data_IF_019135118249
#
_entry.id   IF_019135118249
#
_cell.length_a   1.000
_cell.length_b   1.000
_cell.length_c   1.000
_cell.angle_alpha   90.00
_cell.angle_beta   90.00
_cell.angle_gamma   90.00
#
_symmetry.space_group_name_H-M   'P 1'
#
loop_
_entity.id
_entity.type
_entity.pdbx_description
1 polymer ?
#
# COMPACT_ATOMS: atom_id res chain seq x y z
N UNK A 1 -2.89 82.47 -5.66
CA UNK A 1 -3.63 80.94 -5.62
C UNK A 1 -4.09 80.33 -6.71
N UNK A 2 -2.93 79.31 -7.03
CA UNK A 2 -3.26 78.46 -8.40
C UNK A 2 -2.92 77.20 -8.68
N UNK A 3 -2.35 76.69 -8.07
CA UNK A 3 -1.85 75.27 -7.44
C UNK A 3 -2.67 74.07 -7.39
N UNK A 4 -4.02 74.82 -7.21
CA UNK A 4 -5.22 73.52 -6.34
C UNK A 4 -6.27 72.91 -7.47
N UNK A 5 -6.56 73.97 -8.36
CA UNK A 5 -6.95 73.55 -9.56
C UNK A 5 -6.55 72.54 -10.58
N UNK A 6 -5.42 72.37 -10.80
CA UNK A 6 -4.05 71.91 -11.32
C UNK A 6 -3.78 70.43 -10.55
N UNK A 7 -4.30 70.53 -9.37
CA UNK A 7 -3.85 69.40 -8.50
C UNK A 7 -5.42 68.24 -8.66
N UNK A 8 -6.13 69.21 -8.62
CA UNK A 8 -7.83 68.35 -8.59
C UNK A 8 -7.92 67.88 -10.20
N UNK A 9 -7.45 68.29 -11.34
CA UNK A 9 -7.87 67.98 -12.35
C UNK A 9 -7.12 66.53 -12.73
N UNK A 10 -5.87 66.52 -11.81
CA UNK A 10 -4.74 65.52 -12.07
C UNK A 10 -4.98 64.18 -11.54
N UNK A 11 -6.51 63.93 -10.23
CA UNK A 11 -6.66 63.00 -9.47
C UNK A 11 -8.09 62.70 -10.52
N UNK A 12 -8.46 63.75 -11.13
CA UNK A 12 -10.01 63.07 -11.97
C UNK A 12 -9.51 61.91 -13.32
N UNK A 13 -8.39 62.00 -13.54
CA UNK A 13 -7.72 61.33 -14.71
C UNK A 13 -7.47 59.99 -13.98
N UNK A 14 -6.50 60.02 -12.99
CA UNK A 14 -5.94 58.79 -13.00
C UNK A 14 -7.38 58.03 -12.17
N UNK A 15 -8.36 58.21 -11.66
CA UNK A 15 -9.83 57.53 -11.40
C UNK A 15 -10.49 56.78 -12.22
N UNK A 16 -10.62 56.93 -13.96
CA UNK A 16 -11.68 57.16 -14.82
C UNK A 16 -10.61 55.64 -15.37
N UNK A 17 -9.24 55.22 -15.44
CA UNK A 17 -8.79 54.08 -15.85
C UNK A 17 -8.62 52.86 -14.84
N UNK A 18 -9.27 53.15 -13.75
CA UNK A 18 -10.11 52.01 -12.45
C UNK A 18 -11.37 51.22 -12.51
N UNK A 19 -11.95 51.69 -13.51
CA UNK A 19 -13.38 51.61 -13.90
C UNK A 19 -13.79 51.39 -15.58
N UNK A 20 -12.98 50.91 -15.88
CA UNK A 20 -12.88 50.98 -17.68
C UNK A 20 -13.73 49.26 -17.79
N UNK A 21 -14.51 48.37 -18.31
CA UNK A 21 -14.85 46.94 -17.88
C UNK A 21 -13.82 46.10 -18.95
N UNK A 22 -12.95 45.82 -18.15
CA UNK A 22 -11.94 45.37 -18.64
C UNK A 22 -12.69 44.07 -19.35
N UNK A 23 -12.39 43.87 -20.55
CA UNK A 23 -12.87 42.77 -21.47
C UNK A 23 -12.61 41.65 -20.55
N UNK A 24 -13.60 40.83 -20.35
CA UNK A 24 -12.40 39.36 -19.64
C UNK A 24 -12.23 38.28 -20.79
N UNK A 25 -11.35 38.78 -20.72
CA UNK A 25 -10.21 37.68 -21.35
C UNK A 25 -9.88 36.95 -19.99
N UNK A 26 -10.58 36.55 -19.17
CA UNK A 26 -10.20 35.11 -18.46
C UNK A 26 -10.14 34.22 -20.19
N UNK A 27 -8.90 34.76 -20.07
CA UNK A 27 -7.81 33.26 -20.07
C UNK A 27 -7.96 32.69 -19.00
N UNK A 28 -8.62 31.73 -18.35
CA UNK A 28 -8.55 30.97 -17.60
C UNK A 28 -6.90 30.67 -17.44
N UNK A 29 -6.42 31.45 -16.58
CA UNK A 29 -5.09 30.87 -15.99
C UNK A 29 -5.54 29.33 -15.27
N UNK A 30 -5.57 29.18 -16.36
CA UNK A 30 -5.51 27.45 -16.12
C UNK A 30 -4.00 27.49 -15.47
N UNK A 31 -4.85 27.23 -13.84
CA UNK A 31 -3.64 26.60 -13.14
C UNK A 31 -2.79 25.57 -13.97
N UNK A 32 -1.37 26.14 -13.99
CA UNK A 32 -0.33 25.18 -14.58
C UNK A 32 -0.53 24.10 -13.58
N UNK A 33 -1.72 23.14 -13.22
CA UNK A 33 -1.37 22.01 -12.99
C UNK A 33 -0.23 21.85 -13.97
N UNK A 34 1.06 21.59 -13.33
CA UNK A 34 1.97 20.64 -13.55
C UNK A 34 0.84 19.78 -13.53
N UNK A 35 0.77 18.86 -14.60
CA UNK A 35 0.32 18.03 -14.44
C UNK A 35 1.99 17.04 -14.02
N UNK A 36 2.17 17.00 -12.90
CA UNK A 36 2.66 15.67 -11.77
C UNK A 36 2.57 14.65 -12.99
N UNK A 37 3.52 14.61 -14.39
CA UNK A 37 3.08 13.22 -14.93
C UNK A 37 3.96 12.25 -14.34
N UNK A 38 2.74 11.63 -13.65
CA UNK A 38 2.65 10.27 -12.60
C UNK A 38 2.96 9.22 -14.01
N UNK A 39 3.54 9.21 -15.07
CA UNK A 39 4.08 8.43 -16.14
C UNK A 39 5.62 8.21 -16.00
N UNK A 40 5.76 9.75 -15.33
CA UNK A 40 7.83 9.31 -15.86
C UNK A 40 8.14 7.86 -14.93
N UNK A 41 7.95 7.27 -16.01
CA UNK A 41 8.53 5.82 -15.43
C UNK A 41 9.83 5.45 -15.48
N UNK A 42 10.77 6.57 -15.90
CA UNK A 42 11.88 6.74 -16.22
C UNK A 42 12.74 6.23 -14.80
N UNK A 43 12.24 6.65 -13.50
CA UNK A 43 12.69 6.33 -12.38
C UNK A 43 12.70 4.70 -11.79
N UNK A 44 11.72 4.10 -12.62
CA UNK A 44 10.99 2.44 -11.88
C UNK A 44 12.16 1.40 -13.21
N UNK A 45 11.62 2.45 -14.30
CA UNK A 45 12.87 1.73 -15.16
C UNK A 45 13.94 1.65 -15.21
N UNK A 46 14.86 2.59 -14.82
CA UNK A 46 16.44 3.16 -14.69
C UNK A 46 16.16 2.23 -13.40
N UNK A 47 15.84 2.21 -12.20
CA UNK A 47 15.81 1.58 -11.53
C UNK A 47 15.96 -0.42 -11.52
N UNK A 48 14.92 -0.90 -12.11
CA UNK A 48 14.95 -1.66 -12.60
C UNK A 48 16.04 -2.18 -13.62
N UNK A 49 16.05 -1.99 -14.50
CA UNK A 49 17.25 -1.69 -15.53
C UNK A 49 18.63 -1.78 -14.68
N UNK A 50 19.03 -0.90 -13.74
CA UNK A 50 20.08 -1.09 -12.59
C UNK A 50 20.34 -2.58 -11.81
N UNK A 51 19.14 -2.81 -10.94
CA UNK A 51 18.73 -3.89 -10.58
C UNK A 51 19.52 -5.23 -11.16
N UNK A 52 18.66 -5.08 -12.87
CA UNK A 52 19.04 -6.19 -13.73
C UNK A 52 20.78 -6.58 -14.07
N UNK A 53 21.11 -4.77 -14.32
CA UNK A 53 22.56 -4.81 -14.49
C UNK A 53 23.55 -5.68 -13.34
N UNK A 54 23.26 -5.18 -12.29
CA UNK A 54 23.91 -5.70 -10.71
C UNK A 54 23.68 -7.01 -10.71
N UNK A 55 22.95 -7.47 -10.78
CA UNK A 55 21.84 -8.58 -10.05
C UNK A 55 21.51 -9.88 -10.74
N UNK A 56 22.27 -10.23 -12.45
CA UNK A 56 21.26 -10.52 -13.23
C UNK A 56 21.00 -12.40 -13.24
N UNK A 57 21.50 -12.65 -12.14
CA UNK A 57 21.58 -14.35 -11.87
C UNK A 57 20.04 -14.39 -10.67
N UNK A 58 19.84 -13.16 -10.25
CA UNK A 58 18.64 -13.10 -9.58
C UNK A 58 17.34 -12.68 -10.07
N UNK A 59 17.58 -11.51 -10.89
CA UNK A 59 16.75 -11.11 -12.04
C UNK A 59 16.07 -11.79 -12.65
N UNK A 60 16.52 -13.10 -13.45
CA UNK A 60 16.27 -14.19 -14.69
C UNK A 60 15.31 -14.78 -13.06
N UNK A 61 15.42 -15.03 -12.17
CA UNK A 61 13.97 -15.57 -11.30
C UNK A 61 12.94 -14.89 -10.61
N UNK A 62 12.99 -13.35 -11.11
CA UNK A 62 11.77 -12.86 -11.19
C UNK A 62 12.14 -11.80 -9.39
N UNK A 63 13.39 -12.44 -9.04
CA UNK A 63 14.00 -11.44 -7.58
C UNK A 63 14.54 -9.37 -7.98
N UNK A 64 13.53 -8.84 -7.14
CA UNK A 64 13.72 -7.62 -7.34
C UNK A 64 12.32 -6.76 -7.75
N UNK A 65 12.73 -5.51 -7.99
CA UNK A 65 11.62 -4.84 -7.97
C UNK A 65 11.09 -5.11 -9.50
N UNK A 66 10.07 -5.96 -9.58
CA UNK A 66 9.63 -7.28 -11.00
C UNK A 66 8.53 -6.97 -10.79
N UNK A 67 7.50 -7.03 -12.01
CA UNK A 67 6.01 -6.94 -11.62
C UNK A 67 5.25 -8.32 -11.03
N UNK A 68 6.27 -9.11 -11.18
CA UNK A 68 5.69 -10.77 -10.47
C UNK A 68 5.93 -10.53 -8.79
N UNK A 69 6.98 -9.56 -8.27
CA UNK A 69 7.51 -9.57 -7.44
C UNK A 69 6.39 -8.17 -6.31
N UNK A 70 5.61 -7.37 -7.10
CA UNK A 70 4.63 -6.58 -7.13
C UNK A 70 3.37 -7.18 -7.02
N UNK A 71 2.93 -8.09 -8.12
CA UNK A 71 1.84 -8.59 -7.63
C UNK A 71 1.56 -9.39 -6.78
N UNK A 72 2.47 -10.41 -6.23
CA UNK A 72 2.45 -11.37 -5.05
C UNK A 72 2.95 -10.99 -3.84
N UNK A 73 3.11 -9.20 -3.82
CA UNK A 73 3.69 -8.54 -2.53
C UNK A 73 1.83 -7.91 -2.34
N UNK A 74 1.72 -7.31 -3.77
CA UNK A 74 0.14 -6.77 -3.92
C UNK A 74 -0.91 -8.18 -2.99
N UNK A 75 -0.88 -9.35 -3.47
CA UNK A 75 -2.38 -10.33 -3.03
C UNK A 75 -1.51 -10.52 -1.22
N UNK A 76 -0.33 -10.48 -1.02
CA UNK A 76 -0.18 -10.77 0.47
C UNK A 76 -0.64 -9.58 1.68
N UNK A 77 -0.41 -8.22 0.81
CA UNK A 77 -0.66 -7.30 1.75
C UNK A 77 -2.36 -7.14 1.76
N UNK A 78 -3.23 -7.60 0.53
CA UNK A 78 -4.72 -7.74 0.73
C UNK A 78 -4.92 -8.76 1.30
N UNK A 79 -4.72 -10.47 1.33
CA UNK A 79 -4.76 -11.12 2.53
C UNK A 79 -4.64 -10.34 3.92
N UNK A 80 -3.38 -9.99 4.07
CA UNK A 80 -2.86 -8.91 4.96
C UNK A 80 -4.13 -8.21 6.09
N UNK A 81 -4.33 -7.56 5.11
CA UNK A 81 -5.65 -6.85 5.50
C UNK A 81 -7.28 -7.59 6.10
N UNK A 82 -7.50 -8.77 5.62
CA UNK A 82 -8.55 -9.85 5.95
C UNK A 82 -8.12 -9.92 7.15
N UNK A 83 -6.74 -10.68 7.17
CA UNK A 83 -6.45 -11.24 8.16
C UNK A 83 -6.34 -10.67 9.85
N UNK A 84 -6.25 -8.88 9.34
CA UNK A 84 -5.97 -8.02 10.77
C UNK A 84 -7.68 -7.34 10.81
N UNK A 85 -8.30 -7.73 10.19
CA UNK A 85 -9.84 -7.20 9.94
C UNK A 85 -10.34 -8.55 10.71
N UNK A 86 -10.38 -9.51 10.31
CA UNK A 86 -10.84 -10.89 10.85
C UNK A 86 -9.92 -10.80 12.57
N UNK A 87 -9.01 -10.55 13.12
CA UNK A 87 -8.38 -11.05 14.25
C UNK A 87 -8.76 -9.67 15.07
N UNK A 88 -9.13 -8.54 14.45
CA UNK A 88 -9.99 -7.06 15.20
C UNK A 88 -11.15 -7.84 15.52
N UNK A 89 -11.98 -8.14 14.73
CA UNK A 89 -13.25 -8.71 15.30
C UNK A 89 -13.44 -9.75 16.03
N UNK A 90 -12.27 -10.88 15.58
CA UNK A 90 -12.41 -12.13 16.82
C UNK A 90 -11.68 -11.39 18.06
N UNK A 91 -11.19 -10.44 18.30
CA UNK A 91 -10.39 -9.75 19.75
C UNK A 91 -11.68 -9.20 20.15
N UNK A 92 -12.65 -8.34 19.26
CA UNK A 92 -13.95 -7.60 20.07
C UNK A 92 -14.65 -8.28 20.22
N UNK A 93 -15.09 -9.59 19.91
CA UNK A 93 -16.49 -10.41 19.80
C UNK A 93 -15.89 -11.40 20.89
N UNK A 94 -14.76 -11.40 21.74
CA UNK A 94 -14.37 -12.37 22.61
C UNK A 94 -14.26 -14.19 21.86
N UNK A 95 -14.05 -13.96 20.86
CA UNK A 95 -14.47 -15.11 20.03
C UNK A 95 -12.38 -16.32 20.47
N UNK A 96 -11.82 -15.34 21.17
CA UNK A 96 -10.67 -16.14 21.47
C UNK A 96 -10.90 -17.07 22.83
N UNK A 97 -11.05 -18.03 23.03
CA UNK A 97 -11.05 -18.14 24.33
C UNK A 97 -9.82 -18.37 25.41
N UNK A 98 -10.03 -17.71 26.65
CA UNK A 98 -9.15 -17.14 27.44
C UNK A 98 -7.67 -16.62 27.05
N UNK A 99 -8.37 -14.92 26.11
CA UNK A 99 -7.33 -14.34 26.27
C UNK A 99 -5.83 -13.99 26.71
N UNK A 100 -6.25 -13.92 27.60
CA UNK A 100 -5.16 -13.65 28.85
C UNK A 100 -4.23 -14.22 29.42
N UNK A 101 -5.03 -15.32 29.29
CA UNK A 101 -4.41 -16.63 30.39
C UNK A 101 -3.18 -16.89 29.35
N UNK A 102 -1.89 -17.24 30.26
CA UNK A 102 -0.56 -17.96 29.87
C UNK A 102 -0.05 -18.86 29.76
N UNK A 103 0.29 -19.54 28.78
CA UNK A 103 0.09 -20.61 28.29
C UNK A 103 1.25 -21.61 29.36
N UNK A 104 1.24 -23.08 29.44
CA UNK A 104 1.73 -23.78 30.94
C UNK A 104 3.24 -23.55 30.14
N UNK A 105 4.24 -23.53 30.85
CA UNK A 105 5.78 -23.61 30.87
C UNK A 105 5.90 -25.23 30.72
N UNK A 106 5.21 -25.80 31.56
CA UNK A 106 6.00 -27.59 31.77
C UNK A 106 4.98 -28.03 30.41
N UNK A 107 4.41 -27.63 29.72
CA UNK A 107 3.69 -28.33 28.81
C UNK A 107 4.21 -27.67 26.91
N UNK A 108 4.66 -26.77 27.30
CA UNK A 108 5.60 -26.19 25.96
C UNK A 108 6.40 -25.51 26.08
N UNK A 109 7.51 -25.85 27.43
CA UNK A 109 9.10 -25.45 27.98
C UNK A 109 9.68 -24.47 27.57
N UNK A 110 10.33 -23.67 27.04
CA UNK A 110 11.42 -22.67 27.19
C UNK A 110 11.17 -21.89 25.55
N UNK A 111 10.41 -22.97 24.61
CA UNK A 111 9.25 -21.82 23.37
C UNK A 111 8.52 -21.36 23.32
N UNK A 112 8.02 -20.88 24.43
CA UNK A 112 6.74 -20.63 24.82
C UNK A 112 7.62 -18.92 25.69
N UNK A 113 8.52 -19.25 26.52
CA UNK A 113 8.95 -17.90 26.79
C UNK A 113 9.34 -17.00 26.34
N UNK A 114 8.80 -15.88 26.89
CA UNK A 114 9.23 -14.09 26.45
C UNK A 114 10.47 -13.77 26.90
N UNK A 115 10.13 -13.88 28.33
CA UNK A 115 11.88 -13.82 29.23
C UNK A 115 11.51 -14.54 30.48
N UNK A 116 12.68 -15.54 31.05
CA UNK A 116 12.43 -15.94 32.13
C UNK A 116 11.85 -16.86 32.23
N UNK A 117 10.37 -16.96 33.17
CA UNK A 117 9.21 -18.10 33.23
C UNK A 117 8.12 -17.12 32.65
N UNK A 118 8.16 -15.72 32.21
CA UNK A 118 6.82 -15.84 31.63
C UNK A 118 6.49 -15.86 30.24
N UNK A 119 5.57 -16.25 29.94
CA UNK A 119 5.14 -17.79 28.78
C UNK A 119 4.23 -16.45 27.83
N UNK A 120 4.13 -17.12 26.66
CA UNK A 120 3.19 -15.77 25.18
C UNK A 120 1.63 -16.60 26.22
N UNK A 121 0.90 -15.69 25.85
CA UNK A 121 -0.48 -15.16 26.00
C UNK A 121 -1.67 -16.40 24.80
N UNK A 122 -2.44 -17.29 25.65
CA UNK A 122 -2.93 -17.87 24.39
C UNK A 122 -3.79 -17.49 22.85
N UNK A 123 -3.88 -15.88 23.51
CA UNK A 123 -4.25 -14.75 22.30
C UNK A 123 -3.25 -14.82 21.17
N UNK A 124 -1.65 -14.40 21.56
CA UNK A 124 -0.67 -14.80 20.55
C UNK A 124 -0.29 -15.48 20.24
N UNK A 125 -0.45 -16.57 21.30
CA UNK A 125 -0.60 -18.23 20.31
C UNK A 125 -1.06 -18.92 19.19
N UNK A 126 -2.53 -18.41 19.38
CA UNK A 126 -3.51 -19.02 18.75
C UNK A 126 -3.33 -18.03 17.00
N UNK A 127 -3.40 -16.27 17.40
CA UNK A 127 -2.87 -15.90 16.44
C UNK A 127 -0.95 -16.20 15.23
N UNK A 128 -0.56 -16.64 16.12
CA UNK A 128 0.83 -17.08 15.82
C UNK A 128 0.65 -18.34 15.02
N UNK A 129 0.16 -19.27 15.54
CA UNK A 129 -0.85 -20.43 14.77
C UNK A 129 -1.52 -20.18 13.65
N UNK A 130 -2.43 -19.44 13.84
CA UNK A 130 -2.93 -19.30 12.65
C UNK A 130 -2.44 -18.89 11.47
N UNK A 131 -1.29 -17.99 11.87
CA UNK A 131 -0.42 -17.39 10.38
C UNK A 131 0.53 -18.60 9.90
N UNK A 132 1.00 -19.35 10.87
CA UNK A 132 1.76 -20.64 10.30
C UNK A 132 1.20 -21.21 9.63
N UNK A 133 -0.11 -21.50 9.39
CA UNK A 133 -0.88 -22.66 9.17
C UNK A 133 -1.30 -21.87 7.70
N UNK A 134 -1.33 -20.50 7.32
CA UNK A 134 -1.31 -20.11 6.55
C UNK A 134 -0.35 -20.30 5.84
N UNK A 135 1.04 -19.72 6.39
CA UNK A 135 2.54 -19.74 6.11
C UNK A 135 2.49 -21.22 5.03
N UNK A 136 2.22 -22.61 6.11
CA UNK A 136 2.60 -23.79 5.57
C UNK A 136 1.89 -23.82 4.40
N UNK A 137 0.63 -23.45 4.11
CA UNK A 137 0.09 -24.27 2.81
C UNK A 137 0.77 -23.24 1.62
N UNK A 138 1.16 -21.62 1.84
CA UNK A 138 1.74 -20.76 1.27
C UNK A 138 2.76 -21.49 0.69
N UNK A 139 4.10 -21.98 1.44
CA UNK A 139 4.83 -22.66 1.05
C UNK A 139 4.77 -24.23 0.47
N UNK A 140 3.97 -24.54 0.52
CA UNK A 140 3.46 -25.99 -0.09
C UNK A 140 3.45 -25.38 -1.79
N UNK A 141 2.39 -24.15 -1.55
CA UNK A 141 2.66 -23.91 -2.86
C UNK A 141 3.49 -23.63 -3.65
N UNK A 142 4.65 -22.80 -3.28
CA UNK A 142 5.90 -22.76 -3.72
C UNK A 142 6.50 -23.85 -3.85
N UNK A 143 7.03 -24.95 -3.54
CA UNK A 143 7.24 -26.00 -3.43
C UNK A 143 6.81 -26.74 -4.66
N UNK A 144 5.85 -27.11 -4.77
CA UNK A 144 4.79 -28.11 -6.07
C UNK A 144 4.12 -26.83 -6.82
N UNK A 145 4.09 -25.88 -7.05
CA UNK A 145 3.35 -25.29 -7.96
C UNK A 145 2.80 -26.19 -9.22
N UNK A 146 1.65 -26.38 -9.14
CA UNK A 146 0.59 -26.70 -9.81
C UNK A 146 0.53 -25.73 -11.44
N UNK A 147 0.68 -26.84 -12.62
CA UNK A 147 0.66 -25.76 -13.87
C UNK A 147 -0.46 -25.03 -14.18
N UNK A 148 -1.42 -24.92 -13.43
CA UNK A 148 -2.24 -23.83 -13.51
C UNK A 148 -2.28 -22.87 -12.44
N UNK A 149 -1.28 -22.60 -11.27
CA UNK A 149 -1.36 -22.18 -10.12
C UNK A 149 -0.02 -20.81 -10.73
N UNK A 150 0.12 -19.66 -10.18
CA UNK A 150 0.76 -18.23 -10.80
C UNK A 150 2.09 -19.16 -9.31
N UNK A 151 3.25 -19.47 -10.27
CA UNK A 151 4.49 -19.57 -9.22
C UNK A 151 5.12 -18.40 -8.99
N UNK A 152 5.63 -18.55 -7.64
CA UNK A 152 6.83 -17.94 -6.63
C UNK A 152 7.43 -16.92 -7.48
N UNK A 153 8.44 -17.82 -8.40
CA UNK A 153 9.62 -17.79 -8.88
C UNK A 153 9.32 -17.65 -11.05
N UNK A 154 9.69 -16.78 -11.17
CA UNK A 154 9.92 -17.06 -12.80
C UNK A 154 10.88 -17.97 -13.32
N UNK A 155 10.30 -19.06 -12.82
CA UNK A 155 11.21 -20.52 -13.53
C UNK A 155 11.16 -20.63 -15.03
N UNK A 156 11.95 -21.09 -16.00
CA UNK A 156 12.31 -21.21 -17.09
C UNK A 156 11.33 -22.53 -18.13
N UNK A 157 11.66 -23.45 -16.80
CA UNK A 157 10.81 -24.87 -16.84
C UNK A 157 9.39 -24.96 -16.59
N UNK A 158 8.65 -23.89 -16.05
CA UNK A 158 7.19 -23.68 -16.12
C UNK A 158 6.25 -23.22 -16.84
N UNK A 159 5.66 -24.18 -16.96
CA UNK A 159 4.38 -24.73 -18.34
C UNK A 159 4.10 -22.75 -18.40
N UNK A 160 4.21 -21.96 -17.29
CA UNK A 160 3.95 -20.57 -17.84
C UNK A 160 4.43 -19.32 -18.05
N UNK A 161 5.76 -19.55 -18.19
CA UNK A 161 6.79 -18.78 -18.31
C UNK A 161 7.08 -17.93 -19.03
N UNK A 162 6.40 -18.43 -20.16
CA UNK A 162 6.45 -16.98 -21.55
C UNK A 162 5.34 -15.81 -20.65
N UNK A 163 4.13 -16.32 -20.06
CA UNK A 163 3.12 -15.18 -19.83
C UNK A 163 3.53 -14.53 -18.87
N UNK A 164 4.66 -15.39 -18.17
CA UNK A 164 4.86 -14.03 -16.82
C UNK A 164 6.09 -13.54 -17.02
N UNK A 165 7.09 -13.89 -17.93
CA UNK A 165 7.81 -13.01 -18.94
C UNK A 165 7.17 -11.61 -19.55
N UNK A 166 6.36 -12.04 -19.86
CA UNK A 166 5.17 -11.31 -20.95
C UNK A 166 4.29 -10.08 -20.20
N UNK A 167 4.42 -10.47 -18.97
CA UNK A 167 3.69 -9.32 -17.88
C UNK A 167 4.36 -8.02 -18.00
N UNK A 168 3.61 -6.91 -18.88
CA UNK A 168 4.65 -5.53 -18.88
C UNK A 168 4.14 -5.10 -17.86
N UNK A 169 4.69 -4.20 -17.22
CA UNK A 169 4.39 -3.26 -16.09
C UNK A 169 3.73 -2.64 -16.21
N UNK A 170 2.65 -2.66 -15.71
CA UNK A 170 1.31 -1.87 -14.87
C UNK A 170 1.73 -0.49 -14.60
N UNK A 171 2.19 0.66 -15.37
CA UNK A 171 2.29 1.92 -14.91
C UNK A 171 1.79 2.44 -13.77
N UNK A 172 2.06 3.15 -13.22
CA UNK A 172 1.58 3.89 -12.04
C UNK A 172 0.09 4.00 -11.38
N UNK A 173 -0.68 4.37 -12.20
CA UNK A 173 -2.12 3.56 -12.48
C UNK A 173 -2.62 2.82 -13.97
N UNK A 174 -2.61 1.43 -13.45
CA UNK A 174 -3.19 0.69 -14.59
C UNK A 174 -4.98 1.34 -15.38
N UNK A 175 -5.06 1.32 -16.18
CA UNK A 175 -6.13 1.59 -16.59
C UNK A 175 -7.13 0.85 -16.04
N UNK A 176 -8.11 2.10 -15.63
CA UNK A 176 -9.58 1.95 -14.64
C UNK A 176 -10.36 0.89 -15.78
N UNK A 177 -10.32 -0.50 -15.39
CA UNK A 177 -11.29 -1.06 -16.43
C UNK A 177 -11.63 -2.20 -14.94
N UNK A 178 -13.12 -1.63 -14.82
CA UNK A 178 -14.10 -2.52 -13.86
C UNK A 178 -14.62 -3.89 -14.19
N UNK A 179 -13.69 -4.81 -13.92
CA UNK A 179 -13.72 -6.13 -13.72
C UNK A 179 -12.30 -6.88 -12.95
N UNK A 180 -12.52 -8.38 -12.69
CA UNK A 180 -12.27 -9.34 -12.15
C UNK A 180 -10.95 -9.28 -13.05
N UNK A 181 -9.81 -8.34 -13.38
CA UNK A 181 -8.85 -7.69 -14.15
C UNK A 181 -7.37 -8.35 -13.52
N UNK A 182 -6.17 -8.29 -13.72
CA UNK A 182 -4.83 -8.05 -13.65
C UNK A 182 -4.91 -6.72 -13.29
N UNK A 183 -5.08 -5.87 -13.94
CA UNK A 183 -4.83 -4.71 -13.24
C UNK A 183 -5.73 -3.87 -12.11
N UNK A 184 -6.84 -4.53 -11.89
CA UNK A 184 -7.69 -4.51 -10.58
C UNK A 184 -6.93 -5.14 -9.68
N UNK A 185 -6.32 -5.88 -9.37
CA UNK A 185 -5.55 -6.56 -8.72
C UNK A 185 -4.42 -6.07 -8.67
N UNK A 186 -3.56 -5.37 -9.17
CA UNK A 186 -2.44 -4.70 -8.70
C UNK A 186 -2.83 -3.45 -7.86
N UNK A 187 -3.74 -2.77 -8.65
CA UNK A 187 -4.55 -1.53 -7.90
C UNK A 187 -5.14 -1.64 -6.49
N UNK A 188 -5.54 -2.53 -6.27
CA UNK A 188 -5.80 -3.10 -4.64
C UNK A 188 -4.87 -3.31 -4.34
N UNK A 189 -3.51 -4.07 -4.69
CA UNK A 189 -2.69 -4.52 -4.04
C UNK A 189 -1.77 -3.51 -3.39
N UNK A 190 -1.19 -2.34 -4.50
CA UNK A 190 -0.61 -1.10 -4.42
C UNK A 190 -1.14 -0.34 -3.50
N UNK A 191 -2.80 -0.15 -2.93
CA UNK A 191 -3.45 0.74 -2.27
C UNK A 191 -3.44 -0.09 -0.80
N UNK A 192 -3.82 -1.59 -0.99
CA UNK A 192 -3.34 -2.30 0.41
C UNK A 192 -1.70 -2.13 0.64
N UNK A 193 -1.16 -2.20 0.14
CA UNK A 193 0.14 -1.86 0.58
C UNK A 193 1.10 -0.46 0.95
N UNK A 194 0.31 0.16 0.26
CA UNK A 194 0.21 1.87 0.60
C UNK A 194 -0.44 1.65 2.26
N UNK A 195 -1.75 1.06 2.28
CA UNK A 195 -2.44 0.75 3.46
C UNK A 195 -1.65 0.20 4.94
N UNK A 196 -0.94 -0.37 4.74
CA UNK A 196 -0.32 -0.98 5.76
C UNK A 196 0.86 -0.29 6.04
N UNK A 197 1.69 0.28 5.00
CA UNK A 197 2.52 1.52 5.45
C UNK A 197 1.85 1.97 6.50
N UNK A 198 0.87 2.92 5.81
CA UNK A 198 0.44 4.40 6.81
C UNK A 198 -0.33 3.48 8.56
N UNK A 199 -0.94 2.61 7.75
CA UNK A 199 -1.17 1.82 9.69
C UNK A 199 -0.10 1.73 10.36
N UNK A 200 0.76 1.32 9.80
CA UNK A 200 2.44 1.17 10.83
C UNK A 200 2.82 3.06 11.24
N UNK A 201 2.61 3.85 9.91
CA UNK A 201 2.83 5.02 10.28
C UNK A 201 1.80 5.87 11.63
N UNK A 202 0.29 6.00 11.23
CA UNK A 202 -0.38 5.84 12.78
C UNK A 202 -0.23 5.16 13.36
N UNK A 203 0.10 3.86 13.96
CA UNK A 203 0.40 3.45 15.03
C UNK A 203 1.67 3.91 15.91
N UNK A 204 2.79 4.50 14.85
CA UNK A 204 3.75 4.80 15.55
C UNK A 204 3.83 6.34 15.96
N UNK A 205 2.75 6.85 15.08
CA UNK A 205 2.51 8.47 15.38
C UNK A 205 1.57 8.36 16.87
N UNK A 206 0.74 7.67 17.13
CA UNK A 206 -0.28 7.84 17.81
C UNK A 206 -0.37 6.87 19.35
N UNK A 207 1.05 5.79 19.03
CA UNK A 207 1.51 4.81 20.08
C UNK A 207 0.20 4.17 20.92
N UNK A 208 -0.80 4.02 19.82
CA UNK A 208 -2.17 3.17 20.02
C UNK A 208 -2.01 1.56 19.17
N UNK A 209 -1.80 0.58 19.72
CA UNK A 209 -1.63 -0.57 18.74
C UNK A 209 -2.62 -0.64 17.63
N UNK A 210 -1.93 -1.37 16.57
CA UNK A 210 -2.46 -1.19 15.00
C UNK A 210 -4.24 -1.61 14.80
N UNK A 211 -4.61 -2.18 15.71
CA UNK A 211 -5.87 -2.73 16.21
C UNK A 211 -6.83 -1.69 16.25
N UNK A 212 -6.27 -0.62 17.34
CA UNK A 212 -7.05 0.46 17.93
C UNK A 212 -7.24 1.33 16.23
N UNK A 213 -6.19 2.09 16.41
CA UNK A 213 -5.98 2.80 14.99
C UNK A 213 -7.34 1.91 13.67
N UNK A 214 -7.70 0.36 13.30
CA UNK A 214 -8.07 -0.11 12.76
C UNK A 214 -9.44 0.09 12.84
N UNK A 215 -9.73 -0.06 13.96
CA UNK A 215 -10.74 0.17 14.74
C UNK A 215 -11.51 1.86 14.48
N UNK A 216 -10.84 2.46 14.81
CA UNK A 216 -10.73 3.88 14.15
C UNK A 216 -11.61 4.06 12.78
N UNK A 217 -10.82 3.65 11.89
CA UNK A 217 -10.81 4.10 10.71
C UNK A 217 -12.03 3.51 9.99
N UNK A 218 -12.44 2.39 11.23
CA UNK A 218 -13.97 1.35 10.56
C UNK A 218 -14.96 2.63 11.76
N UNK A 219 -14.84 2.87 12.32
CA UNK A 219 -15.62 3.60 13.43
C UNK A 219 -16.07 2.96 14.37
N UNK A 220 -15.31 2.06 15.47
CA UNK A 220 -15.44 1.65 16.19
C UNK A 220 -16.42 0.28 16.30
N UNK A 221 -16.46 -0.09 14.98
CA UNK A 221 -17.62 -1.52 14.51
C UNK A 221 -17.00 -2.65 14.83
N UNK A 222 -15.41 -2.95 15.71
CA UNK A 222 -14.53 -4.12 16.13
C UNK A 222 -14.97 -3.95 17.78
N UNK A 223 -14.85 -2.75 18.74
CA UNK A 223 -14.78 -2.56 20.03
C UNK A 223 -15.04 -1.09 20.38
#
# INVERSE_FOLDING_TARGET
MAPLRTLAALSLVAGASAFAPANPSFATARASTTEVNIVDRSVWDDATAQWNDEHKELAKWGWGPSVQAEKWNGRHAMFGWFFICATAYAKGHGMIPNPEMALDLKEWGTLATISGKNTITNERAVILLANAHFFAVGLMATICPTAFWDPLLVDPNHPRFEELKAQEPHGYFPEFSPGINEATEAIHGRLAMVGLIALAGASAIESKPMLDVVNEWVGGLYF
#
